data_IF_720094325622
#
_entry.id   IF_720094325622
#
_cell.length_a   1.000
_cell.length_b   1.000
_cell.length_c   1.000
_cell.angle_alpha   90.00
_cell.angle_beta   90.00
_cell.angle_gamma   90.00
#
_symmetry.space_group_name_H-M   'P 1'
#
loop_
_entity.id
_entity.type
_entity.pdbx_description
1 polymer ?
#
# COMPACT_ATOMS: atom_id res chain seq x y z
N UNK A 1 -19.36 13.77 2.80
CA UNK A 1 -18.93 12.56 1.97
C UNK A 1 -18.82 11.28 2.64
N UNK A 2 -19.98 10.25 2.98
CA UNK A 2 -19.65 9.18 4.38
C UNK A 2 -19.02 7.97 2.89
N UNK A 3 -17.96 7.95 3.60
CA UNK A 3 -17.66 6.25 3.27
C UNK A 3 -18.70 5.29 3.82
N UNK A 4 -19.57 4.87 2.86
CA UNK A 4 -20.68 3.46 2.78
C UNK A 4 -19.92 2.53 3.23
N UNK A 5 -20.52 1.96 4.18
CA UNK A 5 -20.31 0.90 4.85
C UNK A 5 -19.77 -0.40 4.15
N UNK A 6 -20.24 -0.55 2.79
CA UNK A 6 -20.81 -1.67 1.91
C UNK A 6 -19.26 -2.41 1.07
N UNK A 7 -18.36 -1.39 1.33
CA UNK A 7 -16.83 -2.08 0.92
C UNK A 7 -16.46 -3.33 1.05
N UNK A 8 -16.90 -4.10 -0.09
CA UNK A 8 -15.99 -5.51 -0.21
C UNK A 8 -16.13 -6.18 0.63
N UNK A 9 -16.74 -7.64 0.10
CA UNK A 9 -16.03 -9.27 0.51
C UNK A 9 -14.72 -9.66 0.43
N UNK A 10 -14.14 -10.42 1.72
CA UNK A 10 -12.93 -10.05 2.13
C UNK A 10 -11.61 -11.36 0.93
N UNK A 11 -12.87 -11.39 -0.02
CA UNK A 11 -11.81 -12.60 -1.20
C UNK A 11 -11.11 -11.54 -2.00
N UNK A 12 -11.40 -10.35 -2.08
CA UNK A 12 -10.46 -9.62 -3.17
C UNK A 12 -9.25 -9.33 -3.42
N UNK A 13 -8.47 -9.50 -1.96
CA UNK A 13 -7.11 -9.53 -1.85
C UNK A 13 -5.92 -10.76 -2.35
N UNK A 14 -6.60 -11.78 -2.95
CA UNK A 14 -6.23 -12.55 -3.60
C UNK A 14 -5.80 -13.10 -5.19
N UNK A 15 -7.49 -12.33 -5.62
CA UNK A 15 -7.36 -12.96 -6.96
C UNK A 15 -6.07 -12.68 -7.96
N UNK A 16 -5.34 -11.35 -7.48
CA UNK A 16 -4.20 -10.97 -9.06
C UNK A 16 -3.34 -10.98 -8.30
N UNK A 17 -2.77 -11.45 -7.32
CA UNK A 17 -1.59 -11.26 -6.33
C UNK A 17 -0.73 -12.75 -6.27
N UNK A 18 0.69 -12.67 -6.18
CA UNK A 18 1.53 -14.06 -5.53
C UNK A 18 1.40 -14.05 -4.70
N UNK A 19 0.69 -15.25 -4.25
CA UNK A 19 0.39 -15.99 -3.31
C UNK A 19 1.09 -16.21 -1.90
N UNK A 20 2.59 -15.93 -2.55
CA UNK A 20 3.81 -15.94 -1.65
C UNK A 20 4.00 -14.48 -1.00
N UNK A 21 3.36 -13.60 -1.72
CA UNK A 21 3.43 -12.50 -1.01
C UNK A 21 2.58 -12.17 0.31
N UNK A 22 1.83 -13.02 0.61
CA UNK A 22 0.60 -13.22 1.40
C UNK A 22 0.59 -12.32 2.95
N UNK A 23 2.39 -12.85 3.66
CA UNK A 23 2.27 -12.58 5.10
C UNK A 23 2.68 -11.04 5.20
N UNK A 24 2.77 -10.39 4.07
CA UNK A 24 4.05 -8.74 3.83
C UNK A 24 2.37 -7.81 3.85
N UNK A 25 2.70 -7.25 4.82
CA UNK A 25 2.00 -6.05 4.86
C UNK A 25 1.63 -4.90 3.37
N UNK A 26 2.68 -5.02 3.14
CA UNK A 26 2.12 -4.02 1.63
C UNK A 26 0.91 -5.35 0.65
N UNK A 27 0.37 -6.35 1.31
CA UNK A 27 -0.74 -6.78 1.12
C UNK A 27 -1.70 -7.14 2.22
N UNK A 28 -2.60 -5.92 2.48
CA UNK A 28 -3.56 -6.31 3.69
C UNK A 28 -4.61 -6.48 3.21
N UNK A 29 -5.23 -7.59 3.67
CA UNK A 29 -6.99 -7.81 3.32
C UNK A 29 -7.84 -6.55 3.85
N UNK A 30 -8.13 -6.94 2.26
CA UNK A 30 -8.86 -5.29 2.64
C UNK A 30 -10.70 -5.32 3.41
N UNK A 31 -10.94 -4.48 3.71
CA UNK A 31 -12.39 -4.14 4.57
C UNK A 31 -12.51 -2.74 4.80
N UNK A 32 -13.70 -2.25 5.31
CA UNK A 32 -14.17 -1.28 5.42
C UNK A 32 -13.81 -1.03 6.60
N UNK A 33 -13.47 -1.96 7.50
CA UNK A 33 -13.22 -2.19 8.56
C UNK A 33 -11.84 -2.47 9.40
N UNK A 34 -11.36 -1.65 9.32
CA UNK A 34 -9.50 -1.84 9.49
C UNK A 34 -9.25 -1.49 10.71
N UNK A 35 -8.30 -2.30 11.66
CA UNK A 35 -7.43 -1.93 12.83
C UNK A 35 -6.22 -2.02 12.00
N UNK A 36 -5.47 -0.89 12.61
CA UNK A 36 -3.84 -0.92 11.93
C UNK A 36 -3.63 -1.01 10.73
N UNK A 37 -4.09 -0.61 9.60
CA UNK A 37 -3.69 -1.03 8.14
C UNK A 37 -4.16 -3.08 7.91
N UNK A 38 -4.84 -3.74 8.98
CA UNK A 38 -4.49 -4.70 8.50
C UNK A 38 -3.76 -5.57 9.46
N UNK A 39 -3.03 -5.06 9.78
CA UNK A 39 -1.75 -5.07 10.18
C UNK A 39 -1.14 -5.49 11.30
N UNK A 40 -0.51 -6.29 12.41
CA UNK A 40 0.21 -6.18 13.50
C UNK A 40 1.52 -5.43 13.68
N UNK A 41 2.19 -4.71 14.33
CA UNK A 41 3.45 -4.57 14.27
C UNK A 41 4.25 -5.41 15.09
N UNK A 42 4.95 -5.89 14.66
CA UNK A 42 6.34 -6.89 15.88
C UNK A 42 7.73 -6.41 15.77
N UNK A 43 7.69 -5.62 17.16
CA UNK A 43 9.28 -5.35 17.79
C UNK A 43 9.72 -5.97 18.48
N UNK A 44 11.06 -6.84 17.93
CA UNK A 44 11.75 -7.40 18.74
C UNK A 44 13.05 -7.18 19.32
N UNK A 45 13.65 -7.22 20.54
CA UNK A 45 14.51 -6.85 21.03
C UNK A 45 15.45 -7.78 21.47
N UNK A 46 16.93 -7.87 21.51
CA UNK A 46 17.71 -8.79 21.62
C UNK A 46 17.87 -9.14 23.69
N UNK A 47 18.09 -10.10 24.07
CA UNK A 47 18.16 -10.93 25.12
C UNK A 47 20.17 -10.73 25.33
N UNK A 48 20.19 -11.87 26.18
CA UNK A 48 21.38 -12.25 26.46
C UNK A 48 21.37 -13.52 25.62
N UNK A 49 22.80 -13.40 25.01
CA UNK A 49 23.52 -14.50 24.07
C UNK A 49 23.11 -15.61 24.25
N UNK A 50 22.19 -16.33 23.18
CA UNK A 50 21.69 -17.54 22.86
C UNK A 50 20.12 -17.88 23.94
N UNK A 51 19.85 -16.39 24.09
CA UNK A 51 18.52 -16.39 25.06
C UNK A 51 17.46 -16.09 23.90
N UNK A 52 16.09 -16.32 24.07
CA UNK A 52 15.02 -15.99 23.78
C UNK A 52 14.85 -14.54 24.25
N UNK A 53 14.84 -13.43 22.50
CA UNK A 53 14.20 -12.29 22.81
C UNK A 53 13.20 -11.77 23.25
N UNK A 54 12.88 -10.64 23.43
CA UNK A 54 11.81 -9.85 23.54
C UNK A 54 11.20 -9.55 22.54
N UNK A 55 9.73 -9.82 22.43
CA UNK A 55 8.83 -9.82 21.28
C UNK A 55 7.93 -9.05 21.76
N UNK A 56 7.14 -8.25 21.21
CA UNK A 56 6.05 -7.24 21.58
C UNK A 56 5.40 -7.17 20.27
N UNK A 57 3.89 -6.97 20.17
CA UNK A 57 2.88 -6.93 19.23
C UNK A 57 1.98 -5.99 19.72
N UNK A 58 2.01 -4.90 18.71
CA UNK A 58 1.18 -3.79 18.55
C UNK A 58 -0.08 -3.96 17.32
N UNK A 59 -1.28 -3.73 17.83
CA UNK A 59 -2.11 -3.82 18.70
C UNK A 59 -2.29 -5.21 19.54
N UNK A 60 -2.13 -4.94 20.35
CA UNK A 60 -2.71 -6.44 21.48
C UNK A 60 -4.15 -6.87 21.22
N UNK A 61 -3.99 -8.30 20.44
CA UNK A 61 -5.34 -8.79 20.19
C UNK A 61 -5.30 -10.16 21.01
N UNK A 62 -6.07 -10.40 21.09
CA UNK A 62 -6.31 -12.35 21.61
C UNK A 62 -6.69 -12.96 19.60
N UNK A 63 -6.86 -12.21 18.63
CA UNK A 63 -7.32 -12.87 17.74
C UNK A 63 -6.23 -13.27 17.28
N UNK A 64 -4.40 -13.10 17.47
CA UNK A 64 -3.72 -13.56 16.91
C UNK A 64 -3.36 -14.21 18.14
N UNK A 65 -1.75 -15.25 17.63
CA UNK A 65 -0.90 -15.58 18.34
C UNK A 65 0.22 -15.98 18.17
N UNK A 66 1.27 -15.79 18.85
CA UNK A 66 2.55 -15.19 18.77
C UNK A 66 3.73 -16.48 18.95
N UNK A 67 4.21 -17.06 18.06
CA UNK A 67 5.41 -17.94 18.33
C UNK A 67 6.67 -17.27 18.19
N UNK A 68 7.47 -17.11 19.54
CA UNK A 68 8.81 -17.16 19.16
C UNK A 68 9.82 -18.43 19.28
N UNK A 69 10.20 -18.84 18.34
CA UNK A 69 11.41 -19.28 18.02
C UNK A 69 12.66 -18.56 18.05
N UNK A 70 12.84 -17.74 17.61
CA UNK A 70 13.99 -16.51 17.70
C UNK A 70 15.69 -16.54 18.49
N UNK A 71 16.13 -16.61 18.08
CA UNK A 71 17.71 -16.55 19.18
C UNK A 71 18.39 -15.16 19.08
N UNK A 72 18.85 -14.62 20.65
CA UNK A 72 19.15 -13.29 20.90
C UNK A 72 20.78 -13.89 20.30
N UNK A 73 20.83 -12.65 19.45
CA UNK A 73 22.92 -12.82 19.21
C UNK A 73 23.60 -13.96 19.01
N UNK A 74 22.91 -14.64 18.79
CA UNK A 74 23.37 -15.88 17.41
C UNK A 74 23.02 -16.18 16.20
N UNK A 75 24.28 -15.74 15.31
CA UNK A 75 24.04 -15.96 13.64
C UNK A 75 24.02 -17.38 13.47
N UNK A 76 24.48 -18.36 14.10
CA UNK A 76 23.91 -19.48 13.53
C UNK A 76 22.37 -20.11 13.39
N UNK A 77 21.83 -18.93 14.22
CA UNK A 77 20.24 -19.30 14.22
C UNK A 77 19.67 -18.78 12.30
N UNK A 78 20.38 -18.41 11.71
CA UNK A 78 20.43 -17.88 10.21
C UNK A 78 19.46 -16.21 10.25
N UNK A 79 19.05 -16.00 9.55
CA UNK A 79 18.08 -14.58 9.40
C UNK A 79 16.83 -14.31 10.12
N UNK A 80 16.90 -13.02 10.90
CA UNK A 80 15.84 -12.68 11.53
C UNK A 80 14.46 -12.87 10.07
N UNK A 81 13.78 -13.57 10.48
CA UNK A 81 12.55 -14.12 9.83
C UNK A 81 11.16 -13.82 10.64
N UNK A 82 10.14 -12.87 10.38
CA UNK A 82 8.95 -12.44 11.23
C UNK A 82 7.74 -13.07 10.23
N UNK A 83 7.17 -13.69 9.83
CA UNK A 83 5.84 -13.85 9.39
C UNK A 83 4.76 -14.86 10.21
N UNK A 84 3.28 -15.01 9.29
CA UNK A 84 2.67 -15.91 10.08
C UNK A 84 2.49 -17.26 9.15
N UNK A 85 1.22 -18.06 9.60
CA UNK A 85 0.94 -19.47 8.88
C UNK A 85 0.18 -19.04 8.08
N UNK A 86 0.42 -18.51 6.87
CA UNK A 86 -0.42 -18.18 5.48
C UNK A 86 -1.00 -19.22 4.99
N UNK A 87 0.28 -20.29 4.40
CA UNK A 87 -0.74 -20.82 3.89
C UNK A 87 -2.11 -21.76 4.66
N UNK A 88 -2.27 -21.52 5.50
CA UNK A 88 -3.46 -22.42 6.45
C UNK A 88 -4.32 -21.10 6.53
N UNK A 89 -4.36 -19.80 5.66
CA UNK A 89 -4.86 -18.78 6.60
C UNK A 89 -5.14 -18.42 7.69
N UNK A 90 -3.63 -18.82 8.82
CA UNK A 90 -4.08 -18.95 10.20
C UNK A 90 -3.39 -17.78 10.77
N UNK A 91 -3.64 -16.65 11.85
CA UNK A 91 -2.84 -15.83 12.40
C UNK A 91 -1.80 -16.07 13.68
N UNK A 92 -0.82 -17.22 13.67
CA UNK A 92 0.33 -17.62 14.54
C UNK A 92 1.06 -16.64 13.95
N UNK A 93 1.52 -15.86 14.59
CA UNK A 93 2.89 -14.51 13.63
C UNK A 93 3.83 -15.77 14.73
N UNK A 94 4.83 -16.01 13.49
CA UNK A 94 5.93 -16.91 14.18
C UNK A 94 7.70 -15.64 14.02
N UNK A 95 8.15 -16.11 14.91
CA UNK A 95 9.47 -14.95 14.66
C UNK A 95 10.65 -16.14 15.33
N UNK A 96 11.28 -16.16 14.14
CA UNK A 96 12.43 -17.16 14.34
C UNK A 96 13.64 -16.04 13.47
N UNK A 97 15.03 -17.16 13.82
CA UNK A 97 16.25 -16.65 13.30
C UNK A 97 16.82 -15.86 14.08
N UNK A 98 18.03 -14.90 13.90
CA UNK A 98 19.10 -13.98 14.75
C UNK A 98 18.40 -12.60 15.15
N UNK A 99 18.18 -12.62 16.01
CA UNK A 99 17.98 -11.27 16.56
C UNK A 99 19.48 -10.75 17.38
N UNK A 100 20.35 -10.01 16.38
CA UNK A 100 21.41 -8.75 17.18
C UNK A 100 21.07 -7.63 17.25
N UNK A 101 20.15 -7.06 17.31
CA UNK A 101 19.96 -5.81 17.36
C UNK A 101 17.95 -4.98 17.21
N UNK A 102 17.57 -4.50 17.71
CA UNK A 102 16.18 -4.50 18.04
C UNK A 102 16.02 -4.06 16.24
N UNK A 103 14.44 -4.89 16.25
CA UNK A 103 14.15 -4.56 15.27
C UNK A 103 12.31 -4.30 14.64
N UNK A 104 11.82 -3.73 14.18
CA UNK A 104 10.61 -3.47 13.95
C UNK A 104 10.28 -3.62 12.59
N UNK A 105 9.35 -4.84 12.59
CA UNK A 105 8.53 -5.47 10.86
C UNK A 105 7.02 -5.66 11.55
N UNK A 106 6.46 -5.29 10.01
CA UNK A 106 4.76 -6.00 10.15
C UNK A 106 4.59 -6.99 9.49
N UNK A 107 3.24 -7.76 9.73
CA UNK A 107 2.51 -8.77 9.53
C UNK A 107 1.05 -8.48 9.06
N UNK A 108 0.97 -8.89 7.97
CA UNK A 108 -0.52 -8.50 7.91
C UNK A 108 -1.49 -9.84 8.49
N UNK A 109 -2.57 -9.48 8.73
CA UNK A 109 -3.61 -10.48 9.71
C UNK A 109 -4.69 -10.92 8.46
N UNK A 110 -4.66 -12.11 8.67
CA UNK A 110 -6.02 -13.00 7.58
C UNK A 110 -7.01 -12.41 8.37
N UNK A 111 -8.19 -11.63 7.50
CA UNK A 111 -9.83 -11.47 7.79
C UNK A 111 -9.15 -9.56 8.56
N UNK A 112 -9.05 -8.25 7.71
CA UNK A 112 -8.66 -7.22 8.23
C UNK A 112 -10.41 -7.52 9.81
N UNK A 113 -11.41 -7.50 8.88
CA UNK A 113 -12.86 -6.95 9.70
C UNK A 113 -13.18 -7.98 10.89
N UNK A 114 -12.62 -8.88 11.00
CA UNK A 114 -13.01 -10.06 12.25
C UNK A 114 -11.91 -9.70 12.94
N UNK A 115 -10.65 -9.42 12.47
CA UNK A 115 -9.77 -8.43 13.54
C UNK A 115 -10.09 -7.10 14.61
N UNK A 116 -10.68 -6.23 13.84
CA UNK A 116 -11.01 -4.89 13.81
C UNK A 116 -12.25 -5.74 14.89
N UNK A 117 -13.08 -6.48 14.73
CA UNK A 117 -14.25 -6.73 15.49
C UNK A 117 -13.56 -7.09 17.11
N UNK A 118 -12.87 -8.58 16.70
CA UNK A 118 -11.88 -9.00 18.09
C UNK A 118 -11.74 -8.00 18.84
N UNK A 119 -10.73 -7.62 18.38
CA UNK A 119 -9.99 -6.26 18.98
C UNK A 119 -10.81 -4.93 19.52
N UNK A 120 -11.79 -4.77 18.97
CA UNK A 120 -12.87 -3.42 19.32
C UNK A 120 -13.67 -4.35 20.44
N UNK A 121 -14.22 -5.78 20.72
CA UNK A 121 -14.81 -6.41 21.62
C UNK A 121 -14.21 -6.76 22.74
N UNK A 122 -12.74 -6.64 22.67
CA UNK A 122 -12.04 -6.98 23.57
C UNK A 122 -11.45 -5.67 24.53
N UNK A 123 -11.35 -4.49 23.94
CA UNK A 123 -11.27 -3.21 24.45
C UNK A 123 -12.28 -2.73 25.14
N UNK A 124 -13.55 -3.12 24.59
CA UNK A 124 -15.28 -3.00 25.66
C UNK A 124 -14.93 -3.66 26.45
N UNK A 125 -14.75 -4.80 26.61
CA UNK A 125 -14.23 -5.59 27.78
C UNK A 125 -13.21 -4.79 28.53
N UNK A 126 -12.25 -4.79 28.65
CA UNK A 126 -11.20 -3.75 29.08
C UNK A 126 -11.94 -2.84 30.15
N UNK A 127 -12.87 -1.68 29.05
CA UNK A 127 -13.55 -0.90 29.69
C UNK A 127 -14.76 -1.37 31.22
N UNK A 128 -15.13 -2.63 30.93
CA UNK A 128 -15.85 -3.07 32.48
C UNK A 128 -17.39 -3.16 30.91
N UNK A 129 -17.44 -2.69 29.41
CA UNK A 129 -18.46 -2.81 28.67
C UNK A 129 -18.92 -4.42 28.08
N UNK A 130 -19.53 -5.12 28.95
CA UNK A 130 -20.13 -6.96 28.56
C UNK A 130 -21.07 -6.65 27.58
N UNK A 131 -21.23 -7.95 26.67
CA UNK A 131 -22.20 -8.35 25.91
C UNK A 131 -22.10 -9.53 26.03
N UNK A 132 -23.21 -10.16 25.79
CA UNK A 132 -23.37 -11.59 25.75
C UNK A 132 -23.22 -12.43 24.32
N UNK A 133 -23.62 -12.42 23.51
CA UNK A 133 -23.62 -12.69 22.39
C UNK A 133 -23.00 -11.82 21.07
N UNK A 134 -21.48 -11.91 20.33
CA UNK A 134 -21.14 -10.72 19.85
C UNK A 134 -21.66 -11.60 18.23
N UNK A 135 -22.22 -11.28 17.38
CA UNK A 135 -22.69 -11.81 16.17
C UNK A 135 -22.24 -9.78 15.31
N UNK A 136 -21.63 -10.03 13.75
CA UNK A 136 -22.11 -9.11 12.88
C UNK A 136 -22.40 -9.62 11.70
N UNK A 137 -23.20 -9.14 11.08
CA UNK A 137 -23.78 -9.27 9.42
C UNK A 137 -23.39 -7.98 8.90
N UNK A 138 -23.11 -8.34 8.04
CA UNK A 138 -23.70 -7.87 6.33
C UNK A 138 -25.00 -7.22 5.80
N UNK A 139 -25.67 -6.34 7.00
CA UNK A 139 -26.96 -5.48 6.52
C UNK A 139 -27.25 -3.90 6.40
N UNK A 140 -27.93 -3.92 5.00
CA UNK A 140 -28.36 -2.63 4.37
C UNK A 140 -28.40 -1.46 6.09
N UNK A 141 -28.09 -0.13 6.00
CA UNK A 141 -28.24 0.83 6.79
C UNK A 141 -29.34 1.51 6.84
N UNK A 142 -30.45 1.52 7.31
CA UNK A 142 -31.69 2.01 7.48
C UNK A 142 -31.30 3.63 7.82
N UNK A 143 -31.07 4.84 7.19
CA UNK A 143 -30.72 5.91 7.86
C UNK A 143 -31.29 6.44 8.63
N UNK A 144 -32.38 6.52 8.61
CA UNK A 144 -33.60 7.19 10.05
C UNK A 144 -33.22 6.39 11.17
N UNK A 145 -32.49 5.48 11.39
CA UNK A 145 -32.57 4.73 13.04
C UNK A 145 -31.03 4.75 13.17
N UNK A 146 -30.21 5.64 12.66
CA UNK A 146 -28.77 5.60 13.16
C UNK A 146 -28.59 6.81 13.54
N UNK A 147 -28.08 7.23 14.83
CA UNK A 147 -27.10 8.08 15.23
C UNK A 147 -25.38 8.31 14.93
N UNK A 148 -25.24 9.10 14.50
CA UNK A 148 -23.60 9.36 13.79
C UNK A 148 -23.17 10.28 15.31
N UNK A 149 -22.28 9.96 15.81
CA UNK A 149 -22.05 9.97 17.48
C UNK A 149 -19.96 10.43 16.83
N UNK A 150 -19.54 10.01 16.40
CA UNK A 150 -18.30 9.83 15.37
C UNK A 150 -18.20 10.08 14.22
N UNK A 151 -17.60 10.89 13.74
CA UNK A 151 -17.08 11.19 12.14
C UNK A 151 -15.73 11.23 12.35
N UNK A 152 -14.68 10.51 11.79
CA UNK A 152 -12.93 10.65 11.43
C UNK A 152 -13.03 10.92 9.86
N UNK A 153 -12.14 12.41 9.46
CA UNK A 153 -11.78 13.15 8.15
C UNK A 153 -10.67 12.80 7.90
N UNK A 154 -10.33 12.77 7.07
CA UNK A 154 -9.20 12.52 6.57
C UNK A 154 -8.76 12.99 5.28
N UNK A 155 -7.95 13.87 4.56
CA UNK A 155 -7.83 14.94 3.80
C UNK A 155 -7.49 14.10 2.61
N UNK A 156 -7.72 14.22 1.43
CA UNK A 156 -7.01 13.49 0.06
C UNK A 156 -5.77 13.58 0.12
N UNK A 157 -5.27 14.62 0.24
CA UNK A 157 -3.80 15.14 0.66
C UNK A 157 -2.89 14.27 1.24
N UNK A 158 -3.20 13.89 2.15
CA UNK A 158 -2.82 12.96 3.28
C UNK A 158 -2.46 11.68 2.94
N UNK A 159 -3.65 11.15 2.34
CA UNK A 159 -3.81 9.97 1.22
C UNK A 159 -3.06 9.49 0.38
N UNK A 160 -2.89 10.75 -0.47
CA UNK A 160 -2.03 11.00 -1.71
C UNK A 160 -0.57 10.74 -1.63
N UNK A 161 -0.29 11.81 -0.45
CA UNK A 161 1.29 11.66 0.20
C UNK A 161 1.67 10.28 0.49
N UNK A 162 0.70 9.85 1.55
CA UNK A 162 1.31 8.16 1.88
C UNK A 162 1.56 7.61 0.94
N UNK A 163 0.37 7.17 -0.44
CA UNK A 163 0.46 6.25 -1.04
C UNK A 163 1.73 6.60 -1.95
N UNK A 164 2.01 8.19 -2.29
CA UNK A 164 3.25 7.87 -3.48
C UNK A 164 4.27 8.25 -2.70
N UNK A 165 4.87 8.76 -1.08
CA UNK A 165 5.90 9.00 -0.39
C UNK A 165 6.41 7.67 0.10
N UNK A 166 5.26 7.08 0.62
CA UNK A 166 6.05 5.52 1.37
C UNK A 166 5.63 5.09 0.31
N UNK A 167 5.14 4.75 -1.10
CA UNK A 167 4.71 3.49 -1.75
C UNK A 167 3.63 2.62 -1.20
N UNK A 168 2.45 3.38 -0.27
CA UNK A 168 1.70 2.85 0.51
C UNK A 168 0.40 2.28 -0.81
N UNK A 169 0.39 0.91 -0.32
CA UNK A 169 -0.31 0.06 -1.24
C UNK A 169 -2.05 0.19 -0.92
N UNK A 170 -2.05 0.10 0.21
CA UNK A 170 -3.66 0.61 1.07
C UNK A 170 -4.18 1.73 1.03
N UNK A 171 -3.24 3.14 0.75
CA UNK A 171 -3.91 4.05 0.51
C UNK A 171 -3.87 4.21 -1.14
N UNK A 172 -3.86 3.49 -1.94
CA UNK A 172 -3.91 3.40 -3.22
C UNK A 172 -5.20 2.66 -3.54
N UNK A 173 -5.28 1.34 -2.72
CA UNK A 173 -6.27 0.67 -2.99
C UNK A 173 -7.78 1.62 -2.55
N UNK A 174 -7.34 2.03 -1.53
CA UNK A 174 -8.49 2.88 -0.83
C UNK A 174 -9.45 3.70 -1.75
N UNK A 175 -8.20 4.84 -2.71
CA UNK A 175 -8.44 5.60 -3.99
C UNK A 175 -8.94 5.10 -4.65
N UNK A 176 -8.44 3.65 -5.27
CA UNK A 176 -9.14 3.30 -6.25
C UNK A 176 -10.56 2.84 -5.77
N UNK A 177 -10.87 2.07 -4.72
CA UNK A 177 -12.21 2.10 -4.39
C UNK A 177 -13.17 3.16 -4.29
N UNK A 178 -12.48 4.34 -3.69
CA UNK A 178 -13.61 5.38 -3.31
C UNK A 178 -13.55 6.31 -5.31
N UNK A 179 -12.63 6.23 -5.80
CA UNK A 179 -12.99 6.14 -6.96
C UNK A 179 -14.30 5.39 -7.93
N UNK A 180 -13.95 4.15 -7.55
CA UNK A 180 -15.00 2.84 -7.91
C UNK A 180 -16.77 3.49 -7.30
N UNK A 181 -16.45 3.89 -5.69
CA UNK A 181 -17.93 3.99 -5.16
C UNK A 181 -18.68 5.81 -5.78
N UNK A 182 -17.88 6.15 -6.63
CA UNK A 182 -18.25 7.66 -7.74
C UNK A 182 -18.91 7.66 -8.27
N UNK A 183 -17.98 6.43 -9.30
CA UNK A 183 -18.74 5.71 -10.93
C UNK A 183 -19.61 4.98 -10.20
N UNK A 184 -19.98 4.23 -9.04
CA UNK A 184 -21.10 3.30 -8.99
C UNK A 184 -22.23 3.67 -7.58
N UNK A 185 -22.86 4.64 -7.71
CA UNK A 185 -23.21 5.20 -6.42
C UNK A 185 -24.52 4.20 -5.70
N UNK A 186 -24.75 3.38 -6.61
CA UNK A 186 -26.33 2.81 -6.00
C UNK A 186 -26.33 1.25 -5.75
N UNK A 187 -24.91 0.55 -5.92
CA UNK A 187 -24.62 -0.51 -5.91
C UNK A 187 -23.43 -0.89 -4.61
N UNK A 188 -23.14 -2.37 -3.98
CA UNK A 188 -21.72 -2.40 -3.78
C UNK A 188 -21.04 -2.10 -4.78
N UNK A 189 -20.00 -1.13 -4.21
CA UNK A 189 -18.94 -1.21 -5.30
C UNK A 189 -18.09 -2.87 -4.84
N UNK A 190 -17.31 -2.68 -6.25
CA UNK A 190 -16.37 -3.76 -6.64
C UNK A 190 -15.16 -3.24 -7.38
N UNK A 191 -13.99 -3.88 -7.69
CA UNK A 191 -12.79 -3.68 -7.88
C UNK A 191 -13.18 -3.83 -9.70
N UNK A 192 -14.11 -4.23 -10.10
CA UNK A 192 -14.19 -3.73 -11.85
C UNK A 192 -15.20 -2.51 -12.00
N UNK A 193 -15.80 -2.28 -10.87
CA UNK A 193 -16.74 -0.64 -10.60
C UNK A 193 -15.19 0.62 -10.96
N UNK A 194 -14.30 0.07 -10.06
CA UNK A 194 -12.93 0.79 -10.54
C UNK A 194 -12.31 0.75 -11.76
N UNK A 195 -12.03 -0.18 -12.01
CA UNK A 195 -11.49 -0.60 -13.44
C UNK A 195 -12.21 0.32 -14.40
N UNK A 196 -13.61 0.10 -14.21
CA UNK A 196 -14.32 0.53 -15.51
C UNK A 196 -14.17 2.21 -15.42
N UNK A 197 -14.25 2.90 -14.12
CA UNK A 197 -13.91 3.93 -13.86
C UNK A 197 -12.83 4.87 -14.33
N UNK A 198 -11.73 3.87 -14.00
CA UNK A 198 -10.57 4.31 -15.09
C UNK A 198 -10.52 4.47 -16.37
N UNK A 199 -11.05 3.11 -16.54
CA UNK A 199 -11.68 2.89 -18.75
C UNK A 199 -12.26 4.11 -19.28
N UNK A 200 -13.26 4.36 -18.65
CA UNK A 200 -13.83 5.41 -19.02
C UNK A 200 -13.25 6.36 -19.13
N UNK A 201 -12.54 7.26 -18.39
CA UNK A 201 -11.37 8.62 -18.16
C UNK A 201 -10.32 7.83 -18.89
N UNK A 202 -9.92 6.88 -19.47
CA UNK A 202 -9.17 6.47 -20.70
C UNK A 202 -9.61 7.01 -21.55
N UNK A 203 -10.97 6.31 -22.11
CA UNK A 203 -11.18 6.40 -23.32
C UNK A 203 -11.89 8.39 -23.07
N UNK A 204 -12.41 8.92 -22.71
CA UNK A 204 -13.44 10.05 -22.71
C UNK A 204 -12.44 11.42 -22.52
N UNK A 205 -11.47 10.99 -21.97
CA UNK A 205 -10.57 12.40 -21.45
C UNK A 205 -9.12 12.03 -21.85
N UNK A 206 -8.91 10.92 -21.97
CA UNK A 206 -7.38 10.79 -22.59
C UNK A 206 -7.43 10.21 -24.08
N UNK A 207 -8.43 9.85 -25.09
CA UNK A 207 -8.74 9.22 -25.75
C UNK A 207 -7.74 8.13 -26.35
N UNK A 208 -7.53 6.93 -25.11
CA UNK A 208 -7.17 6.06 -25.88
C UNK A 208 -8.12 4.69 -25.98
N UNK A 209 -7.89 3.67 -26.45
CA UNK A 209 -8.76 2.43 -26.14
C UNK A 209 -8.55 1.51 -25.30
N UNK A 210 -9.35 1.42 -24.24
CA UNK A 210 -9.70 0.67 -23.13
C UNK A 210 -8.90 -0.65 -23.24
N UNK A 211 -9.49 -1.12 -24.29
CA UNK A 211 -9.22 -2.71 -24.70
C UNK A 211 -7.70 -2.96 -24.59
N UNK A 212 -6.68 -2.42 -25.00
CA UNK A 212 -5.37 -2.09 -24.95
C UNK A 212 -4.31 -2.65 -23.98
N UNK A 213 -5.69 -2.16 -22.65
CA UNK A 213 -4.68 -1.89 -21.73
C UNK A 213 -5.68 -2.93 -20.28
N UNK A 214 -4.68 -3.23 -19.31
CA UNK A 214 -5.32 -4.09 -18.34
C UNK A 214 -5.26 -3.51 -16.74
N UNK A 215 -6.38 -3.08 -16.08
CA UNK A 215 -5.96 -2.95 -14.98
C UNK A 215 -6.77 -3.29 -14.13
N UNK A 216 -5.99 -3.98 -12.84
CA UNK A 216 -7.22 -4.68 -12.41
C UNK A 216 -6.92 -4.30 -10.62
N UNK A 217 -6.35 -3.36 -10.37
CA UNK A 217 -5.92 -2.77 -9.14
C UNK A 217 -4.95 -1.74 -8.70
N UNK A 218 -5.64 -1.34 -7.58
CA UNK A 218 -5.18 0.49 -7.32
C UNK A 218 -3.39 0.44 -7.17
N UNK A 219 -3.08 -0.53 -6.88
CA UNK A 219 -1.83 -0.40 -6.19
C UNK A 219 -0.87 -0.83 -7.11
N UNK A 220 -1.09 -1.45 -8.34
CA UNK A 220 -0.20 -1.90 -9.68
C UNK A 220 0.71 -2.84 -8.82
N UNK A 221 0.46 -3.70 -7.71
CA UNK A 221 1.11 -4.92 -7.39
C UNK A 221 0.77 -6.35 -8.34
N UNK A 222 -0.37 -5.84 -8.81
CA UNK A 222 -0.87 -7.54 -9.83
C UNK A 222 -0.40 -7.31 -10.46
N UNK A 223 0.46 -9.05 -11.47
CA UNK A 223 0.87 -8.74 -12.29
C UNK A 223 0.24 -9.14 -13.87
N UNK A 224 -0.97 -8.76 -13.71
CA UNK A 224 -1.78 -8.62 -15.00
C UNK A 224 -2.31 -7.17 -14.66
N UNK A 225 -1.68 -6.59 -14.34
CA UNK A 225 -1.55 -5.05 -15.27
C UNK A 225 -1.05 -4.33 -16.01
N UNK A 226 -1.36 -4.51 -17.33
CA UNK A 226 -0.73 -3.75 -18.72
C UNK A 226 -1.43 -2.85 -19.02
N UNK A 227 0.08 -2.10 -18.90
CA UNK A 227 0.45 -0.14 -19.31
C UNK A 227 1.26 -0.13 -20.52
N UNK A 228 1.63 0.75 -20.91
CA UNK A 228 2.20 0.99 -21.71
C UNK A 228 2.93 2.63 -20.73
N UNK A 229 4.31 2.88 -21.19
CA UNK A 229 4.93 4.13 -21.08
C UNK A 229 4.32 5.56 -21.16
N UNK A 230 3.57 5.45 -22.47
CA UNK A 230 2.65 6.40 -22.99
C UNK A 230 1.58 6.29 -22.57
N UNK A 231 0.72 5.86 -21.90
CA UNK A 231 -0.38 6.04 -21.34
C UNK A 231 -0.15 6.79 -20.10
N UNK A 232 0.65 5.92 -19.09
CA UNK A 232 1.33 6.74 -17.64
C UNK A 232 1.38 7.98 -18.49
N UNK A 233 2.17 8.69 -19.26
CA UNK A 233 2.85 10.07 -19.68
C UNK A 233 1.53 10.60 -19.85
N UNK A 234 0.50 10.35 -20.71
CA UNK A 234 -1.01 11.01 -20.94
C UNK A 234 -1.44 11.58 -19.70
N UNK A 235 -1.22 10.46 -18.36
CA UNK A 235 -1.64 10.60 -17.13
C UNK A 235 -1.25 11.89 -16.11
N UNK A 236 0.67 12.07 -16.91
CA UNK A 236 1.09 13.12 -15.68
C UNK A 236 1.20 14.21 -16.92
N UNK A 237 0.85 14.32 -18.32
CA UNK A 237 0.87 15.42 -19.24
C UNK A 237 -0.65 16.20 -18.81
N UNK A 238 -1.76 15.11 -18.55
CA UNK A 238 -2.96 15.23 -18.12
C UNK A 238 -2.96 16.54 -16.41
N UNK A 239 -2.39 15.75 -15.84
CA UNK A 239 -1.98 16.50 -14.26
C UNK A 239 -1.77 18.12 -14.38
N UNK A 240 -0.53 17.49 -15.34
CA UNK A 240 -0.18 19.21 -15.28
C UNK A 240 -0.54 20.40 -16.16
N UNK A 241 -1.36 19.82 -17.03
CA UNK A 241 -2.11 20.60 -17.88
C UNK A 241 -3.42 21.62 -16.54
N UNK A 242 -3.77 20.47 -15.03
CA UNK A 242 -4.80 20.87 -14.66
C UNK A 242 -3.90 21.46 -13.40
N UNK A 243 -4.10 22.64 -12.76
CA UNK A 243 -3.23 22.81 -11.84
C UNK A 243 -3.48 22.55 -10.63
N UNK A 244 -4.84 22.30 -10.24
CA UNK A 244 -5.75 21.99 -9.45
C UNK A 244 -5.45 20.68 -9.08
N UNK A 245 -5.23 19.50 -9.57
CA UNK A 245 -4.26 18.14 -10.28
C UNK A 245 -3.14 18.40 -9.84
N UNK A 246 -2.00 18.88 -10.22
CA UNK A 246 -0.96 19.06 -10.23
C UNK A 246 -0.09 19.44 -9.74
N UNK A 247 -0.33 20.30 -8.27
CA UNK A 247 0.35 20.87 -7.50
C UNK A 247 0.06 19.71 -6.39
N UNK A 248 -0.98 19.29 -6.03
CA UNK A 248 -1.35 17.92 -5.30
C UNK A 248 -0.31 17.14 -5.34
N UNK A 249 -0.33 16.47 -6.68
CA UNK A 249 0.38 15.72 -6.80
C UNK A 249 1.79 15.17 -6.96
N UNK A 250 1.96 16.95 -7.65
CA UNK A 250 3.92 16.97 -7.54
C UNK A 250 4.34 17.22 -6.40
N UNK A 251 3.98 17.77 -5.35
CA UNK A 251 4.03 17.87 -3.85
C UNK A 251 4.43 16.76 -3.13
N UNK A 252 3.10 15.64 -3.35
CA UNK A 252 2.92 13.92 -3.09
C UNK A 252 4.35 13.16 -3.18
N UNK A 253 4.77 13.48 -4.80
CA UNK A 253 5.76 12.72 -5.18
C UNK A 253 6.94 12.77 -4.34
N UNK A 254 7.59 11.60 -4.48
CA UNK A 254 9.28 11.45 -3.75
C UNK A 254 10.29 12.45 -4.54
N UNK A 255 11.30 12.88 -3.88
CA UNK A 255 12.00 13.68 -4.04
C UNK A 255 12.99 13.27 -4.15
N UNK A 256 14.04 13.19 -5.57
CA UNK A 256 15.53 12.44 -5.24
C UNK A 256 16.37 13.33 -4.43
N UNK A 257 16.95 12.32 -3.38
CA UNK A 257 18.02 12.29 -2.75
C UNK A 257 17.17 13.33 -1.59
N UNK A 258 16.07 13.66 -1.41
CA UNK A 258 15.65 14.20 -0.37
C UNK A 258 14.37 13.49 0.78
N UNK A 259 13.62 12.78 0.10
CA UNK A 259 12.60 11.96 0.70
C UNK A 259 12.05 10.35 -0.20
N UNK A 260 10.81 10.27 0.77
CA UNK A 260 10.33 9.45 0.55
C UNK A 260 10.53 8.00 -0.25
N UNK A 261 10.23 7.33 -1.65
CA UNK A 261 11.45 6.36 -2.05
C UNK A 261 12.59 6.69 -2.83
N UNK A 262 12.79 7.91 -3.06
CA UNK A 262 13.91 8.46 -3.55
C UNK A 262 15.00 9.28 -2.42
N UNK A 263 14.66 9.18 -1.33
CA UNK A 263 15.64 9.72 -0.46
C UNK A 263 17.30 9.29 -0.55
N UNK A 264 17.48 8.01 -0.84
CA UNK A 264 18.52 7.61 -1.23
C UNK A 264 19.17 7.48 -2.55
N UNK A 265 18.07 7.72 -3.47
CA UNK A 265 18.51 7.61 -4.76
C UNK A 265 19.17 9.13 -5.93
N UNK A 266 20.06 8.87 -6.52
CA UNK A 266 20.19 10.72 -6.79
C UNK A 266 21.15 11.31 -5.62
N UNK A 267 21.36 10.82 -4.80
CA UNK A 267 21.83 11.89 -3.34
C UNK A 267 22.93 13.11 -3.96
N UNK A 268 24.11 12.23 -4.97
CA UNK A 268 25.42 12.64 -5.44
C UNK A 268 25.13 13.37 -6.47
N UNK A 269 24.41 13.36 -7.46
CA UNK A 269 23.90 13.78 -8.67
C UNK A 269 23.47 15.55 -8.64
N UNK A 270 23.60 16.20 -10.24
CA UNK A 270 22.73 17.18 -10.29
C UNK A 270 21.28 17.35 -10.01
N UNK A 271 20.50 16.08 -10.32
CA UNK A 271 19.25 16.07 -10.01
C UNK A 271 18.50 15.48 -8.80
N UNK A 272 19.66 16.18 -7.51
CA UNK A 272 18.80 15.99 -5.84
C UNK A 272 18.30 17.01 -6.13
N UNK A 273 17.00 16.93 -5.32
CA UNK A 273 16.03 17.85 -5.24
C UNK A 273 15.30 18.40 -6.38
N UNK A 274 15.86 18.29 -7.80
CA UNK A 274 14.48 18.30 -8.76
C UNK A 274 13.71 17.24 -9.25
N UNK A 275 14.14 15.97 -9.57
CA UNK A 275 13.69 15.09 -9.82
C UNK A 275 12.25 14.51 -8.82
N UNK A 276 11.01 14.86 -9.11
CA UNK A 276 9.86 14.35 -8.22
C UNK A 276 9.38 13.13 -9.23
N UNK A 277 9.44 11.85 -8.16
CA UNK A 277 8.85 10.87 -9.39
C UNK A 277 8.21 9.48 -8.55
N UNK A 278 7.78 8.77 -8.39
CA UNK A 278 6.84 7.42 -7.84
C UNK A 278 7.94 6.57 -8.88
N UNK A 279 8.10 6.01 -7.69
CA UNK A 279 8.57 4.12 -8.51
C UNK A 279 7.92 3.60 -7.95
N UNK A 280 8.22 1.98 -9.18
CA UNK A 280 7.30 1.06 -9.04
C UNK A 280 8.36 -0.43 -9.00
N UNK A 281 7.98 -1.45 -8.29
CA UNK A 281 8.90 -2.59 -8.32
C UNK A 281 8.33 -3.40 -7.94
N UNK A 282 8.31 -4.56 -8.76
CA UNK A 282 7.87 -5.99 -8.64
C UNK A 282 8.98 -7.01 -9.29
N UNK A 283 9.04 -8.69 -8.88
CA UNK A 283 9.80 -9.59 -9.49
C UNK A 283 9.67 -8.97 -10.78
N UNK A 284 11.51 -8.99 -11.20
CA UNK A 284 11.30 -8.53 -12.49
C UNK A 284 11.05 -7.46 -13.46
N UNK A 285 10.48 -6.58 -12.79
CA UNK A 285 10.02 -5.10 -13.27
C UNK A 285 10.49 -3.99 -12.12
N UNK A 286 11.10 -2.82 -12.89
CA UNK A 286 11.28 -1.48 -11.97
C UNK A 286 11.29 -0.21 -13.21
N UNK A 287 10.16 0.32 -12.35
CA UNK A 287 9.95 1.69 -12.89
C UNK A 287 10.20 2.86 -12.08
N UNK A 288 9.70 4.12 -12.88
CA UNK A 288 10.06 5.52 -12.23
C UNK A 288 8.95 6.35 -13.17
N UNK A 289 8.46 7.22 -12.78
CA UNK A 289 7.52 8.15 -13.12
C UNK A 289 7.33 9.49 -12.82
N UNK A 290 7.03 10.74 -13.36
CA UNK A 290 7.47 11.47 -12.86
C UNK A 290 7.88 12.95 -13.62
N UNK A 291 8.32 13.45 -13.08
CA UNK A 291 8.83 15.14 -13.56
C UNK A 291 10.19 15.28 -13.01
N UNK A 292 10.68 16.20 -14.22
CA UNK A 292 12.46 16.82 -13.66
C UNK A 292 12.41 17.97 -14.51
N UNK A 293 13.40 18.70 -13.94
CA UNK A 293 13.44 20.36 -14.90
C UNK A 293 14.46 20.12 -15.25
N UNK A 294 14.60 20.35 -16.86
CA UNK A 294 15.68 20.78 -17.75
C UNK A 294 16.32 21.87 -17.29
N UNK A 295 17.87 21.99 -17.81
CA UNK A 295 18.48 23.07 -17.85
C UNK A 295 17.90 24.56 -18.26
N UNK A 296 16.90 24.47 -19.45
CA UNK A 296 16.45 25.86 -19.83
C UNK A 296 15.44 25.92 -18.98
N UNK A 297 14.96 25.40 -18.37
CA UNK A 297 13.94 25.44 -17.07
C UNK A 297 12.33 25.13 -17.27
N UNK A 298 12.51 23.87 -18.69
CA UNK A 298 11.08 23.44 -18.74
C UNK A 298 10.95 22.28 -18.01
N UNK A 299 9.87 22.09 -17.64
CA UNK A 299 8.98 20.73 -16.82
C UNK A 299 9.17 19.82 -17.78
N UNK A 300 9.66 18.72 -17.79
CA UNK A 300 9.38 17.68 -18.40
C UNK A 300 8.82 16.61 -17.57
N UNK A 301 7.71 15.69 -18.32
CA UNK A 301 7.74 14.74 -17.61
C UNK A 301 8.00 13.51 -18.39
N UNK A 302 8.22 12.30 -17.58
CA UNK A 302 9.02 10.92 -17.82
C UNK A 302 8.39 9.85 -17.72
N UNK A 303 8.28 8.54 -18.34
CA UNK A 303 8.29 7.48 -17.35
C UNK A 303 8.82 6.57 -18.36
N UNK A 304 9.99 5.30 -16.82
CA UNK A 304 10.69 4.61 -17.50
C UNK A 304 10.08 3.36 -16.98
N UNK A 305 9.88 1.98 -17.94
CA UNK A 305 9.65 0.89 -17.30
C UNK A 305 10.61 -0.13 -17.70
N UNK A 306 10.99 -0.75 -16.92
CA UNK A 306 12.17 -1.56 -16.79
C UNK A 306 12.09 -3.37 -17.02
N UNK A 307 11.47 -3.71 -18.05
CA UNK A 307 10.94 -5.04 -17.57
C UNK A 307 11.76 -6.72 -18.20
N UNK A 308 12.02 -7.72 -17.57
CA UNK A 308 12.89 -8.80 -17.41
C UNK A 308 13.98 -8.47 -16.86
N UNK A 309 14.26 -7.58 -15.49
CA UNK A 309 15.45 -7.36 -14.58
C UNK A 309 15.94 -8.40 -14.10
N UNK A 310 16.62 -8.46 -13.96
CA UNK A 310 17.15 -9.82 -13.19
C UNK A 310 17.73 -9.21 -11.73
N UNK A 311 18.16 -8.15 -12.34
CA UNK A 311 18.59 -7.38 -10.59
C UNK A 311 18.63 -5.99 -10.85
N UNK A 312 17.32 -5.33 -9.82
CA UNK A 312 16.57 -4.64 -9.88
C UNK A 312 17.68 -3.24 -9.63
N UNK A 313 18.41 -3.79 -8.88
CA UNK A 313 19.47 -2.48 -8.78
C UNK A 313 20.18 -1.61 -10.14
N UNK A 314 20.27 -2.39 -11.11
CA UNK A 314 20.91 -2.09 -12.29
C UNK A 314 19.80 -0.95 -12.67
N UNK A 315 18.58 -1.66 -12.50
CA UNK A 315 17.53 -0.74 -13.48
C UNK A 315 17.78 0.69 -13.18
N UNK A 316 17.68 0.66 -11.24
CA UNK A 316 17.33 1.73 -11.05
C UNK A 316 18.67 2.93 -10.71
N UNK A 317 19.94 2.09 -11.26
CA UNK A 317 21.05 3.50 -11.39
C UNK A 317 20.87 3.86 -13.13
N UNK A 318 20.54 2.71 -13.77
CA UNK A 318 19.69 3.14 -15.75
C UNK A 318 18.82 4.52 -15.12
N UNK A 319 17.93 4.28 -14.95
CA UNK A 319 16.92 5.50 -14.32
C UNK A 319 17.51 6.68 -14.13
N UNK A 320 18.44 6.25 -12.66
CA UNK A 320 18.89 7.42 -12.20
C UNK A 320 19.69 8.42 -13.38
N UNK A 321 20.17 7.50 -14.11
CA UNK A 321 21.45 7.98 -15.24
C UNK A 321 20.35 9.27 -16.37
N UNK A 322 19.24 8.10 -16.77
CA UNK A 322 18.30 9.30 -17.87
C UNK A 322 18.09 10.15 -17.18
N UNK A 323 17.25 10.53 -15.53
CA UNK A 323 16.63 11.35 -15.00
C UNK A 323 18.27 12.64 -15.37
N UNK A 324 19.88 12.25 -14.94
CA UNK A 324 20.40 13.50 -15.10
C UNK A 324 20.60 13.75 -16.58
N UNK A 325 20.76 12.93 -17.55
CA UNK A 325 20.45 13.27 -19.02
C UNK A 325 19.14 14.13 -19.30
N UNK A 326 17.96 13.92 -18.88
CA UNK A 326 16.99 15.09 -18.96
C UNK A 326 17.30 16.40 -18.06
N UNK A 327 17.82 15.81 -16.87
CA UNK A 327 18.09 17.46 -16.38
C UNK A 327 19.23 18.53 -16.97
N UNK A 328 20.04 18.44 -18.34
CA UNK A 328 20.79 19.06 -19.21
C UNK A 328 20.21 19.78 -19.71
#
# INVERSE_FOLDING_TARGET
>A
YELMPSLVGSEMCIRDRSWDDTPYSFQPYLSPLMLNRGCVDVSVSPAQKDSLPAVLCTPVSDYYRVCNRAVSRNPQAGKLEITRNWLSNGNVITVSGNVSRPYTGQVNIYTSKDFFFHTFIQRLKEKGITSGVHTYADCPVIHDSIATFCTIRRPIRQVLERALKKSDNLCAESMFYHLAAQHAPHHRVTADDGTDAIADFMKTVLGFNPDNYKIVDGSGVSLYNYISPRLLLEYLKYAYYHRDIFLPLYDALPIAGVDGTLQYRMKQTKVRGNVRAKTGSVTGVSSLAGYVKGADGHQLAFVIINQNVLKLSRARVFQDKVCDILSR
#
